data_IF_908101938382
#
_entry.id   IF_908101938382
#
_cell.length_a   1.000
_cell.length_b   1.000
_cell.length_c   1.000
_cell.angle_alpha   90.00
_cell.angle_beta   90.00
_cell.angle_gamma   90.00
#
_symmetry.space_group_name_H-M   'P 1'
#
loop_
_entity.id
_entity.type
_entity.pdbx_description
1 polymer ?
#
# COMPACT_ATOMS: atom_id res chain seq x y z
N UNK A 1 15.44 16.08 44.66
CA UNK A 1 14.43 16.22 43.67
C UNK A 1 14.67 16.05 42.32
N UNK A 2 14.18 14.68 41.92
CA UNK A 2 14.85 14.24 40.71
C UNK A 2 13.42 14.67 39.55
N UNK A 3 14.00 14.98 38.72
CA UNK A 3 13.83 15.21 37.06
C UNK A 3 12.83 14.15 36.29
N UNK A 4 11.17 15.05 36.21
CA UNK A 4 10.23 14.47 35.06
C UNK A 4 10.83 14.41 33.64
N UNK A 5 10.91 12.80 33.79
CA UNK A 5 11.70 12.61 31.83
C UNK A 5 10.73 12.05 31.42
N UNK A 6 9.62 13.39 30.52
CA UNK A 6 9.30 13.17 29.13
C UNK A 6 8.99 12.05 28.16
N UNK A 7 8.05 11.20 28.46
CA UNK A 7 7.86 9.89 27.56
C UNK A 7 7.17 10.08 26.08
N UNK A 8 7.52 11.16 25.32
CA UNK A 8 6.82 11.10 24.05
C UNK A 8 7.15 10.17 22.82
N UNK A 9 6.07 9.83 22.76
CA UNK A 9 6.19 9.19 21.04
C UNK A 9 6.14 7.76 20.54
N UNK A 10 5.74 6.52 21.18
CA UNK A 10 5.74 5.14 20.76
C UNK A 10 5.30 4.77 19.47
N UNK A 11 4.44 5.71 18.89
CA UNK A 11 3.82 4.65 18.00
C UNK A 11 5.11 5.07 16.63
N UNK A 12 5.83 5.79 16.15
CA UNK A 12 5.90 6.37 14.60
C UNK A 12 7.20 5.35 14.65
N UNK A 13 7.58 4.47 15.71
CA UNK A 13 8.53 3.45 15.27
C UNK A 13 8.50 2.05 14.56
N UNK A 14 7.29 1.62 14.66
CA UNK A 14 6.19 0.01 14.05
C UNK A 14 6.22 0.51 13.05
N UNK A 15 6.09 1.60 12.15
CA UNK A 15 5.69 1.89 10.68
C UNK A 15 7.00 1.63 9.78
N UNK A 16 7.98 1.88 10.41
CA UNK A 16 9.43 2.41 9.89
C UNK A 16 10.10 0.39 9.75
N UNK A 17 9.65 -0.23 10.54
CA UNK A 17 10.33 -1.61 10.83
C UNK A 17 10.18 -2.84 9.54
N UNK A 18 8.86 -2.47 8.83
CA UNK A 18 8.52 -3.85 7.95
C UNK A 18 7.95 -2.89 6.62
N UNK A 19 8.62 -1.66 6.02
CA UNK A 19 8.66 -1.56 4.55
C UNK A 19 9.44 -2.81 3.81
N UNK A 20 9.38 -3.59 3.51
CA UNK A 20 10.15 -4.54 2.63
C UNK A 20 10.82 -4.05 2.02
N UNK A 21 11.77 -4.09 1.38
CA UNK A 21 12.92 -3.55 0.75
C UNK A 21 12.15 -4.32 -0.71
N UNK A 22 12.12 -3.30 -2.21
CA UNK A 22 11.87 -3.83 -3.68
C UNK A 22 12.24 -5.08 -3.74
N UNK A 23 11.67 -5.91 -3.89
CA UNK A 23 12.44 -7.14 -4.92
C UNK A 23 13.28 -7.08 -6.21
N UNK A 24 14.25 -7.40 -5.69
CA UNK A 24 15.15 -7.37 -7.23
C UNK A 24 14.49 -8.28 -8.25
N UNK A 25 15.26 -8.15 -9.30
CA UNK A 25 14.85 -8.57 -11.02
C UNK A 25 15.74 -9.88 -10.49
N UNK A 26 15.72 -11.06 -10.23
CA UNK A 26 16.49 -12.09 -9.99
C UNK A 26 15.64 -12.86 -11.03
N UNK A 27 16.23 -13.64 -11.84
CA UNK A 27 16.02 -15.16 -13.10
C UNK A 27 14.80 -15.80 -12.31
N UNK A 28 13.53 -15.87 -12.58
CA UNK A 28 13.10 -17.18 -12.41
C UNK A 28 12.00 -16.27 -11.25
N UNK A 29 12.15 -14.85 -10.50
CA UNK A 29 11.31 -14.74 -9.49
C UNK A 29 9.99 -14.18 -10.38
N UNK A 30 9.14 -14.78 -9.82
CA UNK A 30 7.45 -14.16 -10.20
C UNK A 30 7.32 -13.05 -9.72
N UNK A 31 7.43 -11.79 -10.16
CA UNK A 31 7.18 -10.51 -9.61
C UNK A 31 6.09 -9.84 -10.68
N UNK A 32 5.83 -9.02 -10.02
CA UNK A 32 4.61 -8.33 -10.41
C UNK A 32 4.90 -6.13 -10.70
N UNK A 33 5.18 -5.60 -11.34
CA UNK A 33 5.08 -3.82 -11.33
C UNK A 33 3.71 -3.65 -10.73
N UNK A 34 3.46 -2.91 -9.74
CA UNK A 34 2.39 -1.86 -9.89
C UNK A 34 2.78 -0.40 -9.63
N UNK A 35 1.94 0.37 -10.50
CA UNK A 35 1.84 1.59 -10.81
C UNK A 35 0.53 2.31 -9.67
N UNK A 36 1.05 2.81 -8.94
CA UNK A 36 -0.05 3.53 -8.03
C UNK A 36 -0.78 4.89 -8.03
N UNK A 37 -1.40 5.29 -8.63
CA UNK A 37 -2.04 6.93 -9.05
C UNK A 37 -2.50 7.50 -7.74
N UNK A 38 -1.62 8.61 -6.79
CA UNK A 38 -1.99 9.35 -6.02
C UNK A 38 -3.22 10.45 -5.90
N UNK A 39 -3.44 10.79 -4.86
CA UNK A 39 -4.95 11.76 -4.97
C UNK A 39 -4.33 13.11 -5.19
N UNK A 40 -2.61 13.36 -5.00
CA UNK A 40 -2.13 14.72 -5.34
C UNK A 40 -1.37 14.36 -6.82
N UNK A 41 -2.16 14.04 -7.53
CA UNK A 41 -1.42 13.79 -9.03
C UNK A 41 -0.11 12.99 -9.03
N UNK A 42 0.58 12.40 -8.35
CA UNK A 42 1.50 12.02 -7.99
C UNK A 42 1.48 10.31 -9.10
N UNK A 43 2.74 9.70 -8.95
CA UNK A 43 2.51 8.42 -9.11
C UNK A 43 3.79 7.56 -8.50
N UNK A 44 3.35 6.43 -7.88
CA UNK A 44 4.35 5.66 -7.30
C UNK A 44 4.45 4.50 -8.29
N UNK A 45 5.78 3.58 -8.63
CA UNK A 45 5.98 2.77 -9.10
C UNK A 45 6.58 1.65 -8.41
N UNK A 46 6.30 0.56 -7.81
CA UNK A 46 7.14 -0.64 -7.15
C UNK A 46 6.53 -1.81 -7.51
N UNK A 47 7.82 -2.29 -7.46
CA UNK A 47 7.80 -4.09 -7.77
C UNK A 47 7.25 -5.09 -6.39
N UNK A 48 6.58 -5.96 -6.69
CA UNK A 48 6.00 -6.69 -5.53
C UNK A 48 6.61 -8.03 -6.24
N UNK A 49 6.40 -9.24 -5.34
CA UNK A 49 6.43 -10.50 -5.55
C UNK A 49 4.65 -10.74 -6.06
N UNK A 50 4.28 -12.00 -6.69
CA UNK A 50 3.06 -12.13 -7.08
C UNK A 50 2.40 -12.98 -5.97
N UNK A 51 3.45 -13.76 -4.63
CA UNK A 51 2.94 -14.00 -3.46
C UNK A 51 2.78 -12.63 -2.47
N UNK A 52 3.59 -11.55 -2.63
CA UNK A 52 3.32 -10.69 -1.57
C UNK A 52 1.52 -10.77 -1.32
N UNK A 53 1.23 -10.26 -0.31
CA UNK A 53 -0.30 -10.21 -0.36
C UNK A 53 -0.96 -8.56 -0.31
N UNK A 54 -2.26 -8.54 -0.55
CA UNK A 54 -2.84 -7.30 -0.50
C UNK A 54 -2.61 -6.31 0.46
N UNK A 55 -2.65 -6.91 1.58
CA UNK A 55 -2.31 -6.41 3.05
C UNK A 55 -1.18 -6.15 3.68
N UNK A 56 -0.04 -6.74 2.51
CA UNK A 56 1.54 -6.08 2.37
C UNK A 56 1.33 -4.41 1.92
N UNK A 57 0.75 -5.25 0.30
CA UNK A 57 0.50 -3.88 -0.55
C UNK A 57 -0.07 -2.47 0.46
N UNK A 58 -0.60 -2.64 0.92
CA UNK A 58 -1.74 -1.68 1.59
C UNK A 58 -0.50 -1.28 2.76
N UNK A 59 -0.11 -1.90 3.49
CA UNK A 59 1.21 -1.36 4.92
C UNK A 59 2.37 -0.97 4.03
N UNK A 60 2.39 -0.53 2.98
CA UNK A 60 3.70 0.22 2.07
C UNK A 60 2.75 0.73 1.44
N UNK A 61 1.65 1.21 1.48
CA UNK A 61 0.92 2.61 0.56
C UNK A 61 0.91 3.46 2.06
N UNK A 62 0.30 2.43 3.28
CA UNK A 62 0.27 3.81 4.43
C UNK A 62 1.77 4.38 5.15
N UNK A 63 2.50 3.51 4.34
CA UNK A 63 3.91 4.35 4.57
C UNK A 63 4.20 6.09 3.99
N UNK A 64 3.40 5.80 2.67
CA UNK A 64 3.85 6.72 2.21
C UNK A 64 3.40 8.17 1.83
N UNK A 65 3.91 9.03 2.92
CA UNK A 65 3.74 10.09 2.87
C UNK A 65 2.78 10.77 2.59
N UNK A 66 2.41 11.16 1.24
CA UNK A 66 1.24 11.43 0.42
C UNK A 66 0.02 11.08 1.04
N UNK A 67 -0.56 9.40 1.72
CA UNK A 67 -1.19 8.81 2.17
C UNK A 67 -0.99 8.90 3.68
N UNK A 68 0.15 9.15 4.50
CA UNK A 68 -0.01 9.00 5.79
C UNK A 68 -0.81 10.51 6.19
N UNK A 69 -1.09 11.31 5.97
CA UNK A 69 -1.67 12.38 6.10
C UNK A 69 -3.56 12.23 5.59
N UNK A 70 -3.74 11.20 4.95
CA UNK A 70 -5.04 10.94 4.43
C UNK A 70 -6.25 10.18 5.90
N UNK A 71 -7.15 10.77 6.06
CA UNK A 71 -8.16 9.93 7.23
C UNK A 71 -8.46 8.82 6.74
N UNK A 72 -8.72 8.41 5.41
CA UNK A 72 -9.90 7.59 4.76
C UNK A 72 -9.36 7.61 3.47
N UNK A 73 -9.12 6.39 2.79
CA UNK A 73 -8.49 6.08 1.48
C UNK A 73 -8.96 4.75 1.09
N UNK A 74 -8.97 4.42 -0.32
CA UNK A 74 -9.76 3.03 -0.85
C UNK A 74 -9.04 2.85 -2.39
N UNK A 75 -8.49 1.17 -3.00
CA UNK A 75 -7.80 1.36 -4.10
C UNK A 75 -9.03 1.02 -5.12
N UNK A 76 -9.26 1.69 -5.95
CA UNK A 76 -9.57 1.48 -7.34
C UNK A 76 -8.62 0.38 -8.34
N UNK A 77 -9.31 -0.57 -8.84
CA UNK A 77 -8.33 -1.47 -9.88
C UNK A 77 -9.12 -0.69 -10.98
N UNK A 78 -8.08 -0.98 -12.06
CA UNK A 78 -8.24 -0.47 -13.66
C UNK A 78 -9.24 -1.28 -13.64
N UNK A 79 -10.19 -0.43 -14.25
CA UNK A 79 -11.90 -0.73 -15.09
C UNK A 79 -11.75 -1.80 -15.34
N UNK A 80 -12.53 -2.89 -14.81
CA UNK A 80 -12.68 -4.38 -15.17
C UNK A 80 -14.02 -4.92 -14.82
N UNK A 81 -15.18 -5.05 -15.75
CA UNK A 81 -16.20 -5.10 -15.05
C UNK A 81 -16.31 -6.71 -14.15
N UNK A 82 -16.92 -7.11 -13.71
CA UNK A 82 -17.29 -5.66 -12.58
C UNK A 82 -16.81 -5.23 -11.62
N UNK A 83 -16.48 -4.22 -11.15
CA UNK A 83 -16.29 -3.17 -10.21
C UNK A 83 -16.05 -4.17 -8.93
N UNK A 84 -14.89 -4.64 -8.21
CA UNK A 84 -15.58 -5.00 -7.04
C UNK A 84 -16.24 -3.58 -5.98
N UNK A 85 -17.26 -4.10 -5.75
CA UNK A 85 -18.06 -3.56 -4.86
C UNK A 85 -16.98 -3.14 -3.77
N UNK A 86 -17.07 -1.72 -3.55
CA UNK A 86 -16.15 -1.50 -2.23
C UNK A 86 -14.17 -1.15 -2.68
N UNK A 87 -14.24 -1.26 -3.52
CA UNK A 87 -12.03 -1.51 -4.26
C UNK A 87 -11.90 -3.02 -4.00
N UNK A 88 -10.95 -2.50 -3.72
CA UNK A 88 -9.40 -3.31 -3.32
C UNK A 88 -9.26 -3.39 -2.01
N UNK A 89 -9.46 -4.44 -0.96
CA UNK A 89 -9.60 -4.55 0.70
C UNK A 89 -8.43 -5.32 0.78
N UNK A 90 -7.95 -4.94 2.13
CA UNK A 90 -6.01 -5.26 2.37
C UNK A 90 -6.57 -6.68 3.18
N UNK A 91 -6.49 -7.49 2.73
CA UNK A 91 -6.27 -9.11 2.47
C UNK A 91 -5.32 -9.76 2.34
N UNK A 92 -5.56 -10.95 3.16
CA UNK A 92 -4.30 -12.10 2.69
C UNK A 92 -4.30 -12.89 1.66
N UNK A 93 -5.19 -12.49 0.74
CA UNK A 93 -5.11 -12.80 -0.65
C UNK A 93 -3.60 -12.46 -1.27
N UNK A 94 -2.93 -12.61 -2.52
CA UNK A 94 -1.97 -13.05 -2.52
C UNK A 94 -2.19 -11.77 -4.10
N UNK A 95 -1.22 -10.96 -4.76
CA UNK A 95 -1.32 -10.49 -5.70
C UNK A 95 -1.64 -10.90 -6.90
N UNK A 96 -1.30 -11.93 -7.23
CA UNK A 96 -1.76 -13.37 -8.13
C UNK A 96 -3.22 -13.94 -8.04
N UNK A 97 -3.59 -14.04 -6.83
CA UNK A 97 -5.17 -14.24 -6.48
C UNK A 97 -6.02 -13.54 -6.87
N UNK A 98 -5.82 -12.28 -7.26
CA UNK A 98 -6.19 -11.18 -6.95
C UNK A 98 -6.32 -10.39 -8.68
N UNK A 99 -5.40 -11.12 -8.88
CA UNK A 99 -5.12 -10.77 -10.53
C UNK A 99 -4.43 -9.29 -10.86
N UNK A 100 -3.74 -9.00 -10.25
CA UNK A 100 -3.05 -7.62 -10.00
C UNK A 100 -1.83 -8.01 -10.57
N UNK A 101 -1.65 -8.23 -12.14
CA UNK A 101 -0.32 -8.50 -12.46
C UNK A 101 0.09 -7.19 -13.78
N UNK A 102 1.24 -6.41 -13.36
CA UNK A 102 1.38 -5.28 -13.91
C UNK A 102 0.33 -4.16 -14.34
N UNK A 103 -0.88 -3.93 -13.17
CA UNK A 103 -1.58 -3.00 -12.90
C UNK A 103 -0.95 -2.12 -12.73
N UNK A 104 -2.18 -0.95 -12.78
CA UNK A 104 -2.13 0.76 -12.46
C UNK A 104 -3.17 0.18 -11.54
N UNK A 105 -3.10 0.95 -10.10
CA UNK A 105 -4.12 1.15 -9.10
C UNK A 105 -3.92 2.58 -9.00
N UNK A 106 -5.57 2.75 -8.50
CA UNK A 106 -5.75 4.55 -8.30
C UNK A 106 -6.41 4.72 -6.85
N UNK A 107 -5.58 5.71 -6.10
CA UNK A 107 -6.00 5.84 -4.30
C UNK A 107 -7.24 6.75 -4.48
N UNK A 108 -8.35 6.52 -3.93
CA UNK A 108 -9.68 7.53 -4.01
C UNK A 108 -9.33 7.77 -2.86
N UNK A 109 -9.81 9.01 -2.08
CA UNK A 109 -9.82 9.91 -1.06
C UNK A 109 -11.66 9.47 -1.09
N UNK A 110 -11.32 8.72 0.45
CA UNK A 110 -12.98 8.21 0.80
C UNK A 110 -13.62 9.35 1.42
N UNK A 111 -14.86 9.90 1.08
CA UNK A 111 -15.66 11.60 1.61
C UNK A 111 -16.05 10.81 3.30
N UNK A 112 -15.43 11.38 3.77
CA UNK A 112 -16.15 11.42 5.20
C UNK A 112 -16.80 11.84 5.79
N UNK A 113 -18.14 11.54 6.22
CA UNK A 113 -19.40 12.08 6.17
C UNK A 113 -19.63 12.94 7.21
#
# INVERSE_FOLDING_TARGET
>A
MSATRVQGGGTRTRAAEALQPEPAAAEGALLTTLKVRLPNGQAVVRRFRRTDTAAALFAWLAALEALAALPAWSLALPVGEPPLEGGLLPTEETLEELDLINVTLWVQQDEVP
#
